data_IF_618237168868
#
_entry.id   IF_618237168868
#
_cell.length_a   1.000
_cell.length_b   1.000
_cell.length_c   1.000
_cell.angle_alpha   90.00
_cell.angle_beta   90.00
_cell.angle_gamma   90.00
#
_symmetry.space_group_name_H-M   'P 1'
#
loop_
_entity.id
_entity.type
_entity.pdbx_description
1 polymer ?
#
# COMPACT_ATOMS: atom_id res chain seq x y z
N UNK A 1 -3.96 -5.74 11.39
CA UNK A 1 -4.60 -4.23 11.08
C UNK A 1 -4.07 -3.58 10.59
N UNK A 2 -4.38 -3.08 9.01
CA UNK A 2 -4.00 -2.14 8.29
C UNK A 2 -2.79 -1.52 8.96
N UNK A 3 -2.95 -0.42 9.79
CA UNK A 3 -1.97 0.05 10.31
C UNK A 3 -1.28 -0.02 11.07
N UNK A 4 -1.28 -1.39 11.52
CA UNK A 4 0.05 -1.90 12.01
C UNK A 4 0.80 -3.02 10.72
N UNK A 5 0.19 -2.94 9.91
CA UNK A 5 1.21 -3.79 8.94
C UNK A 5 1.71 -2.26 8.00
N UNK A 6 1.09 -1.52 7.91
CA UNK A 6 1.84 -0.32 7.37
C UNK A 6 3.17 -0.24 8.45
N UNK A 7 2.88 0.53 9.79
CA UNK A 7 4.03 0.57 10.88
C UNK A 7 5.25 -0.58 10.51
N UNK A 8 4.67 -1.87 10.28
CA UNK A 8 6.00 -2.85 10.39
C UNK A 8 6.70 -3.16 8.88
N UNK A 9 6.04 -2.70 7.61
CA UNK A 9 6.02 -2.85 6.49
C UNK A 9 6.45 -2.06 5.50
N UNK A 10 6.06 -0.46 6.01
CA UNK A 10 5.37 0.90 5.32
C UNK A 10 5.34 0.53 3.76
N UNK A 11 4.91 -0.16 3.34
CA UNK A 11 3.79 -0.12 1.90
C UNK A 11 2.53 -1.56 2.43
N UNK A 12 1.17 -1.38 1.94
CA UNK A 12 0.34 -2.59 2.52
C UNK A 12 -0.37 -2.41 0.84
N UNK A 13 -0.68 -3.06 0.22
CA UNK A 13 -1.73 -3.28 -0.98
C UNK A 13 -3.29 -3.97 -0.77
N UNK A 14 -4.05 -2.97 -0.93
CA UNK A 14 -5.80 -4.05 -0.84
C UNK A 14 -6.22 -3.71 -2.02
N UNK A 15 -6.46 -4.73 -2.45
CA UNK A 15 -7.77 -5.32 -3.44
C UNK A 15 -8.96 -4.85 -2.40
N UNK A 16 -9.93 -3.82 -3.14
CA UNK A 16 -10.81 -4.01 -2.40
C UNK A 16 -11.83 -2.44 -3.27
N UNK A 17 -12.98 -2.27 -3.52
CA UNK A 17 -13.42 -1.36 -3.96
C UNK A 17 -13.41 -0.50 -3.42
N UNK A 18 -13.40 1.35 -4.80
CA UNK A 18 -12.67 2.03 -4.65
C UNK A 18 -13.13 3.18 -3.48
N UNK A 19 -14.62 2.94 -3.10
CA UNK A 19 -14.82 3.77 -2.19
C UNK A 19 -14.28 3.70 -0.73
N UNK A 20 -14.27 1.66 -0.50
CA UNK A 20 -13.72 1.32 0.58
C UNK A 20 -12.36 1.88 0.91
N UNK A 21 -11.58 2.00 -0.20
CA UNK A 21 -9.92 2.22 0.04
C UNK A 21 -10.01 3.42 0.40
N UNK A 22 -10.82 4.47 -0.20
CA UNK A 22 -10.97 6.01 0.71
C UNK A 22 -10.99 6.14 1.76
N UNK A 23 -12.31 5.41 2.33
CA UNK A 23 -12.46 5.12 3.70
C UNK A 23 -11.61 4.71 4.28
N UNK A 24 -10.74 4.00 4.14
CA UNK A 24 -9.75 3.12 5.02
C UNK A 24 -8.38 3.99 5.02
N UNK A 25 -8.16 4.77 3.50
CA UNK A 25 -7.12 5.54 3.56
C UNK A 25 -7.40 6.92 5.01
N UNK A 26 -8.72 7.54 4.89
CA UNK A 26 -8.92 8.39 6.10
C UNK A 26 -9.10 7.67 7.40
N UNK A 27 -9.02 6.68 7.85
CA UNK A 27 -9.30 5.82 8.94
C UNK A 27 -7.80 5.37 9.40
N UNK A 28 -6.91 5.25 8.62
CA UNK A 28 -5.31 5.14 8.40
C UNK A 28 -5.11 6.49 8.77
N UNK A 29 -4.90 7.88 8.09
CA UNK A 29 -4.43 8.90 9.01
C UNK A 29 -4.43 9.24 9.92
N UNK A 30 -5.96 9.01 10.82
CA UNK A 30 -6.59 9.13 12.15
C UNK A 30 -5.62 8.41 13.35
N UNK A 31 -5.34 7.21 12.14
CA UNK A 31 -4.83 6.00 13.26
C UNK A 31 -3.18 6.00 13.73
N UNK A 32 -2.74 6.86 11.99
CA UNK A 32 -1.24 7.05 12.56
C UNK A 32 -1.35 8.55 13.13
N UNK A 33 -1.74 9.57 13.15
CA UNK A 33 -1.80 10.39 13.88
C UNK A 33 -1.46 11.91 12.74
N UNK A 34 -2.00 11.61 11.26
CA UNK A 34 -1.14 12.28 10.06
C UNK A 34 -2.35 13.25 9.73
N UNK A 35 -2.13 14.43 9.51
CA UNK A 35 -2.66 15.36 9.43
C UNK A 35 -3.29 15.31 7.74
N UNK A 36 -4.43 16.12 7.72
CA UNK A 36 -4.39 16.36 5.85
C UNK A 36 -3.99 17.83 5.79
N UNK A 37 -3.56 18.37 6.40
CA UNK A 37 -2.79 19.79 5.86
C UNK A 37 -1.11 19.85 6.31
N UNK A 38 -0.53 18.78 6.60
CA UNK A 38 0.90 18.92 7.16
C UNK A 38 1.45 18.92 5.56
N UNK A 39 1.94 20.02 5.44
CA UNK A 39 2.68 20.46 4.15
C UNK A 39 4.27 21.05 4.24
N UNK A 40 4.58 19.84 5.61
CA UNK A 40 6.02 20.05 6.36
C UNK A 40 6.39 18.78 5.71
N UNK A 41 7.83 19.37 5.05
CA UNK A 41 8.32 18.31 4.32
C UNK A 41 9.49 17.33 4.97
N UNK A 42 9.00 17.76 6.30
CA UNK A 42 9.88 16.67 7.43
C UNK A 42 9.10 16.07 8.15
N UNK A 43 7.93 15.60 7.73
CA UNK A 43 7.03 14.82 8.66
C UNK A 43 6.26 13.86 8.08
N UNK A 44 6.35 12.64 8.46
CA UNK A 44 5.34 11.31 7.96
C UNK A 44 3.93 11.71 7.18
N UNK A 45 4.07 10.91 6.39
CA UNK A 45 2.80 10.77 5.32
C UNK A 45 2.71 9.44 5.10
N UNK A 46 0.80 9.46 4.75
CA UNK A 46 0.68 8.75 4.05
C UNK A 46 0.11 9.09 2.46
N UNK A 47 0.72 8.22 1.64
CA UNK A 47 0.42 8.22 -0.06
C UNK A 47 -0.80 7.32 -0.19
N UNK A 48 -1.85 7.40 -0.76
CA UNK A 48 -2.88 6.33 -1.29
C UNK A 48 -2.66 6.52 -2.93
N UNK A 49 -2.22 5.84 -3.14
CA UNK A 49 -2.23 5.28 -5.07
C UNK A 49 -2.68 4.35 -5.21
N UNK A 50 -2.88 4.51 -6.91
CA UNK A 50 -3.58 3.19 -7.27
C UNK A 50 -2.51 3.05 -8.74
N UNK A 51 -2.39 1.45 -8.71
CA UNK A 51 -1.89 1.00 -10.20
C UNK A 51 -2.23 -0.11 -11.18
N UNK A 52 -2.30 -0.12 -12.26
CA UNK A 52 -2.65 -1.59 -12.89
C UNK A 52 -1.51 -2.64 -12.65
N UNK A 53 -1.93 -3.74 -12.36
CA UNK A 53 -1.20 -5.07 -12.11
C UNK A 53 -1.90 -6.32 -12.85
N UNK A 54 -1.09 -7.19 -12.71
CA UNK A 54 -1.46 -8.10 -13.52
C UNK A 54 -1.56 -9.68 -12.37
N UNK A 55 -1.94 -10.04 -11.66
CA UNK A 55 -2.22 -10.78 -10.77
C UNK A 55 -2.79 -12.08 -11.71
N UNK A 56 -1.60 -13.27 -12.22
CA UNK A 56 -1.41 -14.49 -12.54
C UNK A 56 -2.10 -14.58 -14.33
N UNK A 57 -2.27 -13.45 -15.13
CA UNK A 57 -3.00 -13.43 -16.17
C UNK A 57 -4.20 -12.64 -16.29
N UNK A 58 -5.02 -11.85 -14.98
CA UNK A 58 -5.98 -11.26 -14.87
C UNK A 58 -5.89 -10.05 -14.45
N UNK A 59 -5.44 -8.73 -15.22
CA UNK A 59 -5.55 -7.36 -15.36
C UNK A 59 -6.76 -6.91 -14.64
N UNK A 60 -6.08 -5.90 -13.57
CA UNK A 60 -6.65 -5.01 -12.50
C UNK A 60 -5.99 -4.25 -12.35
N UNK A 61 -6.76 -3.35 -11.59
CA UNK A 61 -6.32 -2.35 -10.68
C UNK A 61 -6.32 -2.64 -9.00
N UNK A 62 -4.83 -1.84 -8.43
CA UNK A 62 -5.33 -2.22 -6.62
C UNK A 62 -4.68 -0.94 -6.34
N UNK A 63 -5.51 -0.46 -5.12
CA UNK A 63 -4.95 0.78 -4.64
C UNK A 63 -3.42 0.28 -3.44
N UNK A 64 -2.77 0.92 -3.03
CA UNK A 64 -1.96 0.88 -2.01
C UNK A 64 -1.89 1.90 -1.08
N UNK A 65 -0.99 1.78 -0.42
CA UNK A 65 -0.95 3.17 0.87
C UNK A 65 0.60 2.55 1.45
N UNK A 66 1.06 3.93 1.26
CA UNK A 66 2.67 3.95 1.80
C UNK A 66 2.69 4.88 2.38
N UNK A 67 3.77 4.48 4.09
CA UNK A 67 3.72 5.01 5.04
C UNK A 67 5.34 5.55 5.45
N UNK A 68 5.75 6.92 4.58
CA UNK A 68 7.05 7.42 5.33
C UNK A 68 8.01 6.94 6.11
N UNK A 69 7.55 6.81 7.12
CA UNK A 69 8.38 6.65 8.35
C UNK A 69 9.08 5.20 8.11
N UNK A 70 8.55 4.24 7.50
CA UNK A 70 9.01 2.35 7.92
C UNK A 70 9.51 2.76 6.24
N UNK A 71 9.08 3.45 4.99
CA UNK A 71 8.91 2.86 3.84
C UNK A 71 10.77 3.48 3.59
N UNK A 72 11.71 2.91 3.27
CA UNK A 72 13.14 3.25 3.21
C UNK A 72 13.49 4.15 1.31
N UNK A 73 12.04 3.91 0.57
CA UNK A 73 12.56 4.01 -0.60
C UNK A 73 12.05 5.20 -0.99
N UNK A 74 12.50 5.80 -2.01
CA UNK A 74 11.36 7.04 -2.84
C UNK A 74 9.95 6.09 -2.86
N UNK A 75 8.90 6.91 -2.80
CA UNK A 75 7.72 6.39 -3.35
C UNK A 75 7.54 5.80 -4.56
N UNK A 76 8.17 6.22 -5.64
CA UNK A 76 8.28 6.04 -7.04
C UNK A 76 8.53 4.57 -7.21
N UNK A 77 9.40 3.89 -6.44
CA UNK A 77 9.74 2.77 -6.39
C UNK A 77 8.71 1.86 -5.77
N UNK A 78 7.65 2.48 -5.17
CA UNK A 78 6.97 1.70 -4.60
C UNK A 78 5.90 0.69 -5.52
N UNK A 79 5.48 1.55 -6.82
CA UNK A 79 4.82 0.54 -8.16
C UNK A 79 5.45 -0.79 -8.06
N UNK A 80 6.68 -0.89 -8.41
CA UNK A 80 7.14 -1.83 -9.07
C UNK A 80 7.22 -2.81 -8.02
N UNK A 81 7.44 -2.30 -6.41
CA UNK A 81 7.24 -3.71 -5.55
C UNK A 81 5.65 -4.25 -5.65
N UNK A 82 4.77 -3.38 -5.48
CA UNK A 82 3.42 -3.45 -5.77
C UNK A 82 3.15 -4.53 -6.82
N UNK A 83 3.86 -4.34 -7.69
CA UNK A 83 3.38 -5.42 -8.95
C UNK A 83 3.95 -6.47 -8.87
N UNK A 84 5.17 -6.87 -8.31
CA UNK A 84 6.19 -8.00 -8.00
C UNK A 84 4.95 -8.70 -6.92
N UNK A 85 4.61 -7.98 -5.58
CA UNK A 85 4.07 -8.21 -4.36
C UNK A 85 2.14 -8.85 -4.71
N UNK A 86 2.10 -8.01 -5.50
CA UNK A 86 0.62 -9.01 -6.26
C UNK A 86 1.08 -9.85 -7.07
N UNK A 87 1.55 -9.94 -8.24
CA UNK A 87 2.24 -10.95 -8.89
C UNK A 87 2.45 -12.53 -8.28
N UNK A 88 3.30 -12.31 -6.93
CA UNK A 88 3.25 -13.35 -6.01
C UNK A 88 1.93 -13.88 -5.03
N UNK A 89 1.22 -13.14 -4.76
CA UNK A 89 -0.36 -12.75 -4.36
C UNK A 89 -1.04 -14.18 -4.91
N UNK A 90 -0.92 -13.63 -6.25
CA UNK A 90 -1.75 -14.02 -7.39
C UNK A 90 -1.40 -15.64 -7.55
N UNK A 91 0.34 -15.67 -7.59
CA UNK A 91 0.90 -16.79 -8.19
C UNK A 91 -0.04 -17.59 -6.50
N UNK A 92 -0.30 -17.75 -5.40
CA UNK A 92 -0.63 -18.31 -4.72
C UNK A 92 -2.38 -18.35 -4.52
N UNK A 93 -2.74 -18.32 -5.03
CA UNK A 93 -4.00 -18.41 -5.26
C UNK A 93 -5.17 -17.17 -4.39
N UNK A 94 -4.19 -15.91 -4.72
CA UNK A 94 -5.08 -14.32 -4.13
C UNK A 94 -5.51 -14.84 -2.54
N UNK A 95 -5.03 -15.20 -1.30
CA UNK A 95 -5.14 -15.32 -0.17
C UNK A 95 -5.95 -13.72 0.22
N UNK A 96 -7.09 -13.68 1.60
CA UNK A 96 -7.51 -12.66 2.11
C UNK A 96 -6.07 -11.86 2.79
N UNK A 97 -5.06 -12.60 3.04
CA UNK A 97 -3.91 -11.33 3.60
C UNK A 97 -2.49 -12.44 3.43
N UNK A 98 -1.51 -11.77 2.82
CA UNK A 98 -0.13 -12.04 1.90
C UNK A 98 0.66 -11.15 2.86
N UNK A 99 1.72 -11.47 2.81
CA UNK A 99 2.96 -10.81 3.25
C UNK A 99 4.18 -11.28 1.88
N UNK A 100 4.46 -10.23 0.94
CA UNK A 100 5.31 -10.90 -0.28
C UNK A 100 6.74 -10.34 0.48
N UNK A 101 7.45 -11.26 -0.10
CA UNK A 101 9.32 -11.33 -0.03
C UNK A 101 9.62 -10.91 -1.15
N UNK A 102 10.14 -9.67 -1.13
CA UNK A 102 10.50 -8.74 -2.53
C UNK A 102 11.86 -8.67 -2.49
N UNK A 103 13.03 -9.38 -3.25
CA UNK A 103 14.24 -9.00 -3.44
C UNK A 103 14.40 -7.49 -4.22
N UNK A 104 15.07 -6.92 -3.25
CA UNK A 104 15.36 -5.72 -3.39
C UNK A 104 16.42 -5.51 -4.65
#
# INVERSE_FOLDING_TARGET
MVAVDLMLHGIVVADAMRPHNRLLAGELREELGIKPDDTDDDRDFLLHLSCEVDPAGEYGWVDYYVYSETFPLDPMKAKALVAAAVRQWGTVGKPDYFVATLNP
#
